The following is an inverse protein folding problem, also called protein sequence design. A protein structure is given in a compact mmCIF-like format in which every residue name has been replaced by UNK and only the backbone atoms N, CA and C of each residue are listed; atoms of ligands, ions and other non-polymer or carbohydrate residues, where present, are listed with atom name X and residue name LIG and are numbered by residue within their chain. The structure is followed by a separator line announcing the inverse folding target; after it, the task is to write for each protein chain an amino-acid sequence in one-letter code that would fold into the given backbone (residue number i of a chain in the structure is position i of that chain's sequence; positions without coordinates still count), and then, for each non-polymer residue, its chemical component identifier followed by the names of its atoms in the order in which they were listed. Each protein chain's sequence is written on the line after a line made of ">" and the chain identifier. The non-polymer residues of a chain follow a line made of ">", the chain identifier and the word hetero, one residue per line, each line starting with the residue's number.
data_IF_198167375553
#
_entry.id   IF_198167375553
#
_cell.length_a   1.000
_cell.length_b   1.000
_cell.length_c   1.000
_cell.angle_alpha   90.00
_cell.angle_beta   90.00
_cell.angle_gamma   90.00
#
_symmetry.space_group_name_H-M   'P 1'
#
loop_
_entity.id
_entity.type
_entity.pdbx_description
1 polymer ?
#
# COMPACT_ATOMS: atom_id res chain seq x y z
N UNK A 1 26.43 31.09 -7.76
CA UNK A 1 26.39 29.83 -6.78
C UNK A 1 25.13 29.06 -6.49
N UNK A 2 25.18 28.03 -7.70
CA UNK A 2 24.12 27.51 -8.10
C UNK A 2 23.45 26.08 -7.20
N UNK A 3 21.65 25.99 -6.61
CA UNK A 3 21.39 25.12 -6.31
C UNK A 3 21.29 24.13 -7.13
N UNK A 4 21.05 22.61 -6.57
CA UNK A 4 21.09 21.17 -6.64
C UNK A 4 20.19 21.19 -7.89
N UNK A 5 20.17 20.43 -8.97
CA UNK A 5 19.26 20.32 -9.78
C UNK A 5 19.28 18.92 -10.33
N UNK A 6 19.86 17.82 -9.80
CA UNK A 6 20.03 16.50 -9.85
C UNK A 6 19.12 15.29 -9.00
N UNK A 7 18.80 15.92 -8.11
CA UNK A 7 17.63 15.01 -7.19
C UNK A 7 16.13 15.19 -8.09
N UNK A 8 16.05 16.10 -8.47
CA UNK A 8 14.86 16.16 -9.20
C UNK A 8 15.03 15.20 -10.87
N UNK A 9 16.12 15.66 -12.13
CA UNK A 9 16.53 14.72 -12.97
C UNK A 9 16.58 13.35 -12.57
N UNK A 10 17.13 12.56 -11.68
CA UNK A 10 17.55 11.17 -11.47
C UNK A 10 15.81 11.29 -11.06
N UNK A 11 14.62 11.44 -10.38
CA UNK A 11 13.50 10.81 -10.33
C UNK A 11 12.96 10.88 -11.74
N UNK A 12 12.90 11.86 -12.49
CA UNK A 12 11.90 11.78 -13.88
C UNK A 12 12.97 10.60 -14.46
N UNK A 13 13.34 10.41 -14.75
CA UNK A 13 14.48 9.08 -15.54
C UNK A 13 14.04 7.64 -14.74
N UNK A 14 13.68 8.03 -13.59
CA UNK A 14 13.04 6.72 -12.52
C UNK A 14 11.49 6.11 -13.26
N UNK A 15 10.88 7.08 -13.19
CA UNK A 15 9.01 7.33 -13.78
C UNK A 15 9.34 7.35 -15.38
N UNK A 16 10.15 7.23 -16.16
CA UNK A 16 10.09 7.16 -17.52
C UNK A 16 10.60 5.73 -17.66
N UNK A 17 11.68 4.89 -16.97
CA UNK A 17 11.82 3.30 -17.09
C UNK A 17 10.25 2.54 -16.39
N UNK A 18 9.81 2.94 -15.63
CA UNK A 18 8.40 2.12 -14.96
C UNK A 18 7.34 2.66 -16.37
N UNK A 19 7.19 3.42 -16.86
CA UNK A 19 6.36 3.85 -17.78
C UNK A 19 6.73 2.91 -19.40
N UNK A 20 8.18 2.86 -19.64
CA UNK A 20 8.47 1.86 -20.86
C UNK A 20 8.55 0.25 -20.40
N UNK A 21 8.36 0.20 -19.18
CA UNK A 21 8.31 -1.69 -18.78
C UNK A 21 6.97 -1.97 -18.49
N UNK A 22 5.60 -1.06 -18.03
CA UNK A 22 4.37 -1.49 -18.10
C UNK A 22 4.46 -1.51 -19.71
N UNK A 23 4.52 -0.60 -20.70
CA UNK A 23 3.84 -0.99 -22.06
C UNK A 23 4.80 -1.99 -22.57
N UNK A 24 6.14 -2.62 -21.87
CA UNK A 24 6.43 -3.96 -22.81
C UNK A 24 5.95 -5.17 -22.13
N UNK A 25 5.05 -5.21 -20.64
CA UNK A 25 4.39 -6.26 -19.86
C UNK A 25 3.25 -6.10 -20.56
N UNK A 26 2.57 -5.14 -21.22
CA UNK A 26 1.27 -5.32 -21.97
C UNK A 26 1.28 -5.96 -23.56
N UNK A 27 2.06 -5.55 -24.15
CA UNK A 27 2.31 -6.52 -25.22
C UNK A 27 2.63 -8.27 -25.14
N UNK A 28 3.48 -8.55 -24.05
CA UNK A 28 3.75 -10.19 -24.00
C UNK A 28 2.12 -10.63 -23.19
N UNK A 29 1.91 -10.11 -22.67
CA UNK A 29 0.39 -11.01 -22.53
C UNK A 29 -0.75 -10.87 -23.25
N UNK A 30 -0.78 -9.92 -24.38
CA UNK A 30 -1.16 -10.00 -25.52
C UNK A 30 -0.98 -11.40 -27.05
N UNK A 31 0.51 -11.57 -26.70
CA UNK A 31 0.74 -12.37 -27.26
C UNK A 31 0.78 -13.67 -27.02
N UNK A 32 0.57 -13.71 -25.54
CA UNK A 32 0.61 -15.20 -24.84
C UNK A 32 -0.91 -15.72 -24.97
N UNK A 33 -1.87 -15.03 -24.84
CA UNK A 33 -3.15 -15.24 -24.83
C UNK A 33 -3.72 -16.03 -25.94
N UNK A 34 -2.99 -15.90 -26.70
CA UNK A 34 -3.71 -16.53 -28.54
C UNK A 34 -3.74 -17.84 -28.49
N UNK A 35 -2.57 -18.61 -27.45
CA UNK A 35 -2.28 -20.20 -27.92
C UNK A 35 -3.30 -21.15 -26.49
N UNK A 36 -4.03 -20.92 -26.26
CA UNK A 36 -5.00 -22.06 -25.70
C UNK A 36 -6.02 -22.88 -26.67
N UNK A 37 -5.42 -23.77 -27.19
CA UNK A 37 -6.64 -24.76 -27.97
C UNK A 37 -6.83 -25.59 -27.22
N UNK A 38 -7.84 -25.46 -26.92
CA UNK A 38 -8.53 -26.68 -26.28
C UNK A 38 -8.99 -27.80 -26.76
N UNK A 39 -8.13 -28.88 -26.45
CA UNK A 39 -8.25 -30.59 -27.17
C UNK A 39 -9.40 -30.97 -26.22
N UNK A 40 -10.27 -32.01 -27.35
CA UNK A 40 -11.43 -32.61 -26.59
C UNK A 40 -11.80 -33.56 -28.08
N UNK A 41 -11.67 -34.98 -27.22
CA UNK A 41 -11.69 -36.22 -28.13
C UNK A 41 -12.33 -37.27 -27.00
N UNK A 42 -12.85 -37.86 -27.04
CA UNK A 42 -13.90 -39.35 -27.15
C UNK A 42 -13.04 -40.63 -26.70
N UNK A 43 -13.88 -41.53 -25.79
CA UNK A 43 -15.00 -41.67 -25.89
C UNK A 43 -15.38 -43.43 -25.09
N UNK A 44 -15.62 -43.07 -23.41
CA UNK A 44 -16.49 -44.76 -23.63
C UNK A 44 -18.00 -44.88 -23.09
N UNK A 45 -18.72 -44.90 -24.04
CA UNK A 45 -20.20 -45.18 -24.83
C UNK A 45 -21.21 -45.32 -23.60
N UNK A 46 -21.27 -45.50 -22.36
CA UNK A 46 -22.11 -45.14 -21.27
C UNK A 46 -22.18 -43.34 -20.70
N UNK A 47 -20.80 -43.32 -20.62
CA UNK A 47 -20.85 -42.16 -19.70
C UNK A 47 -21.33 -41.21 -20.54
N UNK A 48 -21.04 -41.39 -22.15
CA UNK A 48 -21.37 -40.34 -23.11
C UNK A 48 -23.13 -39.99 -23.14
N UNK A 49 -24.10 -41.05 -22.38
CA UNK A 49 -25.57 -40.56 -22.19
C UNK A 49 -25.72 -40.17 -21.39
N UNK A 50 -25.01 -40.32 -20.06
CA UNK A 50 -25.18 -39.71 -19.08
C UNK A 50 -25.11 -38.01 -18.76
N UNK A 51 -23.43 -38.06 -19.70
CA UNK A 51 -23.14 -36.45 -19.82
C UNK A 51 -24.08 -36.10 -20.72
N UNK A 52 -25.18 -36.29 -21.72
CA UNK A 52 -25.67 -35.68 -22.79
C UNK A 52 -27.16 -35.46 -21.64
N UNK A 53 -27.47 -36.51 -21.07
CA UNK A 53 -29.09 -36.20 -20.10
C UNK A 53 -28.32 -35.10 -19.05
N UNK A 54 -27.20 -35.32 -18.39
CA UNK A 54 -26.51 -34.15 -17.75
C UNK A 54 -26.71 -32.82 -18.47
N UNK A 55 -26.09 -32.59 -19.50
CA UNK A 55 -25.89 -32.08 -20.29
C UNK A 55 -27.38 -31.36 -20.69
N UNK A 56 -28.44 -32.05 -20.74
CA UNK A 56 -29.75 -31.36 -20.74
C UNK A 56 -30.59 -31.01 -19.96
N UNK A 57 -29.97 -31.71 -18.47
CA UNK A 57 -30.52 -31.04 -17.74
C UNK A 57 -29.95 -29.74 -17.28
N UNK A 58 -28.96 -29.47 -17.43
CA UNK A 58 -28.01 -28.19 -17.43
C UNK A 58 -28.09 -27.31 -18.56
N UNK A 59 -28.70 -27.82 -19.63
CA UNK A 59 -28.73 -26.77 -20.69
C UNK A 59 -30.80 -26.59 -20.45
N UNK A 60 -31.43 -27.23 -19.64
CA UNK A 60 -32.66 -26.91 -19.22
C UNK A 60 -32.69 -25.91 -17.80
N UNK A 61 -31.83 -26.27 -16.96
CA UNK A 61 -31.49 -25.78 -15.86
C UNK A 61 -30.76 -24.21 -15.93
N UNK A 62 -30.22 -23.95 -17.18
CA UNK A 62 -29.49 -22.60 -17.95
C UNK A 62 -30.96 -21.88 -18.83
N UNK A 63 -31.57 -22.58 -18.85
CA UNK A 63 -32.62 -22.18 -19.97
C UNK A 63 -34.11 -21.89 -18.95
N UNK A 64 -34.14 -22.29 -17.68
CA UNK A 64 -35.19 -21.92 -16.75
C UNK A 64 -34.59 -21.03 -15.51
N UNK A 65 -33.10 -21.55 -15.44
CA UNK A 65 -32.47 -19.51 -14.42
C UNK A 65 -31.92 -18.98 -15.51
N UNK A 66 -32.69 -17.87 -15.18
CA UNK A 66 -31.77 -16.52 -15.41
C UNK A 66 -30.73 -16.51 -14.95
N UNK A 67 -29.40 -17.10 -16.12
CA UNK A 67 -28.03 -16.59 -15.28
C UNK A 67 -27.70 -15.40 -15.33
N UNK A 68 -28.38 -14.37 -14.32
CA UNK A 68 -28.15 -12.92 -14.24
C UNK A 68 -26.79 -13.10 -13.07
N UNK A 69 -25.29 -13.72 -14.36
CA UNK A 69 -24.51 -13.87 -13.32
C UNK A 69 -23.24 -13.34 -14.16
N UNK A 70 -23.51 -11.96 -14.67
CA UNK A 70 -22.42 -11.48 -15.91
C UNK A 70 -22.41 -10.09 -15.76
N UNK A 71 -23.10 -8.93 -14.71
CA UNK A 71 -22.78 -7.78 -14.45
C UNK A 71 -21.43 -7.57 -13.81
N UNK A 72 -21.02 -8.16 -12.84
CA UNK A 72 -19.53 -7.79 -12.31
C UNK A 72 -18.28 -8.71 -12.61
N UNK A 73 -18.26 -9.96 -13.34
CA UNK A 73 -16.98 -10.57 -13.45
C UNK A 73 -16.67 -10.26 -14.69
N UNK A 74 -17.05 -9.47 -15.75
CA UNK A 74 -16.45 -9.25 -16.86
C UNK A 74 -16.43 -7.70 -17.30
N UNK A 75 -16.03 -6.71 -16.11
CA UNK A 75 -15.06 -5.41 -16.57
C UNK A 75 -14.13 -5.34 -17.77
N UNK A 76 -14.19 -5.46 -18.46
CA UNK A 76 -13.06 -5.76 -19.54
C UNK A 76 -11.92 -5.22 -19.34
N UNK A 77 -10.62 -5.73 -19.26
CA UNK A 77 -9.76 -5.00 -19.65
C UNK A 77 -9.42 -3.71 -19.79
N UNK A 78 -9.73 -3.56 -20.52
CA UNK A 78 -10.16 -2.41 -21.70
C UNK A 78 -10.85 -1.09 -21.20
N UNK A 79 -11.84 -1.69 -20.66
CA UNK A 79 -12.84 -0.44 -19.94
C UNK A 79 -12.06 -0.06 -18.67
N UNK A 80 -11.59 -0.88 -18.04
CA UNK A 80 -10.83 -0.56 -16.82
C UNK A 80 -9.45 0.48 -17.36
N UNK A 81 -8.72 0.33 -18.28
CA UNK A 81 -7.84 1.06 -19.28
C UNK A 81 -8.19 2.22 -19.67
N UNK A 82 -9.43 2.50 -20.40
CA UNK A 82 -10.05 3.73 -20.40
C UNK A 82 -10.35 4.51 -19.45
N UNK A 83 -11.02 4.05 -18.39
CA UNK A 83 -11.66 4.45 -17.13
C UNK A 83 -10.20 5.10 -16.37
N UNK A 84 -9.08 4.45 -16.25
CA UNK A 84 -7.94 4.93 -15.73
C UNK A 84 -7.12 6.27 -16.62
N UNK A 85 -7.63 5.86 -17.97
CA UNK A 85 -7.04 7.02 -18.77
C UNK A 85 -7.47 8.46 -18.73
N UNK A 86 -8.80 8.61 -18.33
CA UNK A 86 -9.60 9.57 -18.47
C UNK A 86 -9.06 10.40 -16.82
N UNK A 87 -8.41 9.66 -15.97
CA UNK A 87 -8.00 10.35 -14.77
C UNK A 87 -6.83 10.93 -14.92
N UNK A 88 -5.75 10.60 -16.47
CA UNK A 88 -4.56 11.22 -16.35
C UNK A 88 -4.32 12.73 -16.29
N UNK A 89 -5.12 13.77 -16.93
CA UNK A 89 -4.93 15.02 -16.77
C UNK A 89 -5.10 15.38 -14.89
N UNK A 90 -6.33 14.66 -14.69
CA UNK A 90 -6.14 15.41 -12.91
C UNK A 90 -4.97 14.76 -12.37
N UNK A 91 -4.57 13.17 -12.30
CA UNK A 91 -3.20 12.68 -11.82
C UNK A 91 -1.69 14.01 -12.12
N UNK A 92 -1.70 14.31 -13.46
CA UNK A 92 -1.03 15.41 -14.01
C UNK A 92 -0.68 16.61 -13.15
N UNK A 93 -2.18 17.16 -13.27
CA UNK A 93 -2.31 18.39 -12.51
C UNK A 93 -2.18 18.52 -10.71
N UNK A 94 -2.39 16.80 -10.13
CA UNK A 94 -1.72 16.75 -8.83
C UNK A 94 -0.08 16.62 -8.39
N UNK A 95 0.21 16.00 -9.62
CA UNK A 95 1.82 16.05 -9.78
C UNK A 95 2.46 17.22 -10.02
N UNK A 96 1.69 18.02 -10.91
CA UNK A 96 2.36 19.42 -11.62
C UNK A 96 2.64 20.35 -10.06
N UNK A 97 1.41 20.03 -9.30
CA UNK A 97 0.92 20.99 -8.10
C UNK A 97 2.38 20.75 -7.22
N UNK A 98 2.02 19.84 -7.04
CA UNK A 98 3.20 18.87 -5.66
C UNK A 98 4.64 19.10 -5.57
N UNK A 99 4.77 18.75 -6.96
CA UNK A 99 6.91 19.07 -8.00
C UNK A 99 7.08 20.30 -8.34
N UNK A 100 5.81 21.21 -8.76
CA UNK A 100 6.45 22.79 -9.38
C UNK A 100 5.68 23.54 -8.88
N UNK A 101 4.33 23.20 -8.29
CA UNK A 101 3.61 24.03 -7.63
C UNK A 101 3.36 24.67 -6.29
N UNK A 102 2.65 25.16 -5.72
CA UNK A 102 2.49 25.63 -4.31
C UNK A 102 3.04 24.90 -3.02
N UNK A 103 2.42 23.38 -3.66
CA UNK A 103 2.71 22.55 -2.24
C UNK A 103 3.84 22.06 -2.36
N UNK A 104 4.61 22.08 -3.57
CA UNK A 104 6.13 21.82 -3.55
C UNK A 104 6.98 21.58 -2.10
N UNK A 105 8.02 20.88 -1.53
CA UNK A 105 8.87 20.60 -0.20
C UNK A 105 7.67 20.65 0.58
N UNK A 106 6.09 20.86 0.54
CA UNK A 106 5.69 20.35 2.09
C UNK A 106 5.55 19.40 2.66
N UNK A 107 5.61 18.37 2.20
CA UNK A 107 5.66 16.92 2.83
C UNK A 107 7.00 17.03 3.79
N UNK A 108 8.18 17.28 2.80
CA UNK A 108 9.36 17.71 3.70
C UNK A 108 9.45 18.56 4.96
N UNK A 109 8.70 19.78 4.66
CA UNK A 109 8.56 20.65 5.87
C UNK A 109 8.12 19.75 6.76
N UNK A 110 7.28 19.34 6.78
CA UNK A 110 5.74 18.99 7.68
C UNK A 110 6.24 17.78 8.47
N UNK A 111 7.58 16.78 7.66
CA UNK A 111 7.93 15.76 8.11
C UNK A 111 9.10 16.77 8.66
N UNK A 112 9.81 17.42 8.89
CA UNK A 112 10.84 18.15 9.32
C UNK A 112 10.58 18.78 10.68
N UNK A 113 9.30 19.38 10.83
CA UNK A 113 8.81 19.87 12.04
C UNK A 113 8.40 18.93 12.56
N UNK A 114 7.60 17.51 12.07
CA UNK A 114 7.20 16.68 13.11
C UNK A 114 8.57 16.11 13.79
N UNK A 115 9.53 15.71 12.75
CA UNK A 115 11.14 15.36 13.94
C UNK A 115 11.73 16.17 14.56
N UNK A 116 11.81 17.13 14.15
CA UNK A 116 12.81 18.55 14.81
C UNK A 116 12.04 18.55 16.22
N UNK A 117 11.07 18.87 16.39
CA UNK A 117 9.85 19.52 17.62
C UNK A 117 9.67 18.36 18.21
N UNK A 118 8.87 17.25 17.95
CA UNK A 118 8.29 16.03 18.78
C UNK A 118 9.39 15.06 18.86
N UNK A 119 10.27 14.86 18.13
CA UNK A 119 11.28 13.62 18.33
C UNK A 119 10.71 12.52 18.64
N UNK A 120 10.68 11.41 19.35
CA UNK A 120 9.94 9.42 19.38
C UNK A 120 8.74 9.98 19.91
N UNK A 121 8.39 9.18 19.37
CA UNK A 121 6.33 9.01 18.88
C UNK A 121 6.11 7.74 19.31
N UNK A 122 6.53 7.29 20.56
CA UNK A 122 6.09 6.21 21.06
C UNK A 122 4.42 5.92 21.79
N UNK A 123 4.13 4.89 21.58
CA UNK A 123 2.53 5.01 22.21
C UNK A 123 2.62 4.82 23.76
N UNK A 124 1.61 6.06 23.91
CA UNK A 124 1.73 6.52 24.97
C UNK A 124 2.22 7.70 25.31
N UNK A 125 2.95 7.85 24.67
CA UNK A 125 4.59 8.89 25.19
C UNK A 125 3.76 10.38 24.97
N UNK A 126 4.25 11.28 25.94
CA UNK A 126 4.00 12.57 25.46
C UNK A 126 4.11 12.92 24.19
N UNK A 127 5.64 12.90 23.92
CA UNK A 127 5.67 13.00 22.00
C UNK A 127 4.78 12.81 21.25
N UNK A 128 3.96 11.57 21.20
CA UNK A 128 3.14 10.90 20.57
C UNK A 128 1.57 12.08 20.63
N UNK A 129 1.49 12.54 21.84
CA UNK A 129 0.05 13.56 21.83
C UNK A 129 0.11 14.10 21.06
N UNK A 130 1.85 15.07 21.17
CA UNK A 130 2.23 16.29 20.46
C UNK A 130 1.90 15.99 19.45
N UNK A 131 2.46 14.77 19.00
CA UNK A 131 2.25 14.69 17.25
C UNK A 131 1.31 14.60 16.52
N UNK A 132 -0.05 14.22 17.37
CA UNK A 132 -1.42 13.82 16.78
C UNK A 132 -2.06 15.03 16.82
N UNK A 133 -1.52 16.51 17.85
CA UNK A 133 -2.36 17.61 17.93
C UNK A 133 -1.54 18.12 16.78
N UNK A 134 -0.22 18.26 16.11
CA UNK A 134 0.27 19.18 15.41
C UNK A 134 -0.11 18.16 14.08
N UNK A 135 -0.68 17.44 14.11
CA UNK A 135 -1.01 16.97 12.68
C UNK A 135 -2.89 17.10 12.28
N UNK A 136 -3.25 17.05 13.77
CA UNK A 136 -4.78 17.66 13.34
C UNK A 136 -4.61 18.80 13.25
N UNK A 137 -3.83 19.85 13.75
CA UNK A 137 -3.86 20.97 13.55
C UNK A 137 -3.58 21.40 11.99
N UNK A 138 -2.36 21.07 11.48
CA UNK A 138 -1.97 20.88 10.11
C UNK A 138 -3.16 20.61 9.22
N UNK A 139 -4.12 19.89 9.46
CA UNK A 139 -4.89 19.20 8.21
C UNK A 139 -6.28 19.94 8.55
N UNK A 140 -6.36 20.43 9.50
CA UNK A 140 -7.51 22.13 9.85
C UNK A 140 -6.95 23.09 9.32
N UNK A 141 -6.33 23.49 9.12
CA UNK A 141 -5.01 24.31 8.17
C UNK A 141 -5.02 24.42 6.84
N UNK A 142 -5.39 22.75 6.19
CA UNK A 142 -5.45 22.79 5.11
C UNK A 142 -7.06 23.03 4.95
N UNK A 143 -7.83 23.43 5.31
CA UNK A 143 -9.18 23.07 5.05
C UNK A 143 -9.90 21.96 4.93
N UNK A 144 -9.17 20.71 5.50
CA UNK A 144 -9.84 19.52 5.37
C UNK A 144 -11.12 19.37 5.63
N UNK A 145 -12.22 18.31 5.10
CA UNK A 145 -13.85 18.18 5.88
C UNK A 145 -13.41 17.17 6.61
N UNK A 146 -14.11 17.30 7.82
CA UNK A 146 -14.09 16.29 8.75
C UNK A 146 -13.20 15.95 9.89
N UNK A 147 -12.22 16.95 10.10
CA UNK A 147 -10.95 16.78 11.23
C UNK A 147 -11.22 16.64 12.54
N UNK A 148 -11.03 15.21 13.33
CA UNK A 148 -11.35 14.94 14.73
C UNK A 148 -10.38 14.00 14.77
N UNK A 149 -10.48 13.91 16.36
CA UNK A 149 -9.71 13.14 16.97
C UNK A 149 -10.56 11.35 17.17
N UNK A 150 -10.06 10.46 17.13
CA UNK A 150 -10.64 9.24 17.98
C UNK A 150 -9.90 8.65 19.09
N UNK A 151 -10.83 8.51 19.84
CA UNK A 151 -10.00 7.53 20.99
C UNK A 151 -10.00 6.05 20.99
N UNK A 152 -7.98 6.22 21.54
CA UNK A 152 -7.84 4.83 21.20
C UNK A 152 -6.93 4.28 22.53
N UNK A 153 -7.92 3.19 23.36
CA UNK A 153 -7.00 2.53 24.30
C UNK A 153 -5.80 1.46 23.63
N UNK A 154 -5.18 1.84 24.21
CA UNK A 154 -3.30 1.02 24.20
C UNK A 154 -2.99 1.07 25.57
N UNK A 155 -1.76 0.01 25.30
CA UNK A 155 -0.95 -0.35 26.91
C UNK A 155 -0.09 0.95 26.45
N UNK A 156 0.67 1.21 28.06
CA UNK A 156 1.10 2.08 28.44
C UNK A 156 2.48 1.40 29.42
N UNK A 157 3.50 1.69 28.51
CA UNK A 157 4.98 0.97 29.17
C UNK A 157 6.09 2.18 28.82
N UNK A 158 6.30 2.37 29.84
CA UNK A 158 7.66 3.19 30.32
C UNK A 158 9.07 2.52 30.04
N UNK A 159 9.54 2.54 29.07
CA UNK A 159 11.23 2.47 29.77
C UNK A 159 11.56 3.19 30.80
N UNK A 160 12.57 2.01 31.53
CA UNK A 160 13.32 2.32 32.75
C UNK A 160 14.52 2.81 32.75
N UNK A 161 15.59 2.45 33.95
CA UNK A 161 17.14 2.38 33.37
C UNK A 161 17.35 1.34 33.34
N UNK A 162 18.46 1.11 32.73
CA UNK A 162 18.59 -0.41 32.23
C UNK A 162 20.37 0.02 32.17
N UNK A 163 21.18 -1.52 32.53
CA UNK A 163 22.52 -1.59 32.36
C UNK A 163 22.51 -2.86 32.44
N UNK A 164 23.78 -3.46 31.38
CA UNK A 164 24.06 -4.70 31.43
C UNK A 164 25.95 -4.42 31.68
N UNK A 165 26.64 -4.99 32.44
CA UNK A 165 27.97 -5.31 32.35
C UNK A 165 28.65 -7.17 31.89
N UNK A 166 29.12 -7.10 31.27
CA UNK A 166 30.04 -8.68 30.88
C UNK A 166 31.05 -8.54 32.24
N UNK A 167 30.77 -9.25 33.18
CA UNK A 167 31.72 -10.01 34.42
C UNK A 167 32.82 -10.51 33.95
N UNK A 168 33.20 -11.93 32.89
CA UNK A 168 33.97 -12.63 32.48
C UNK A 168 33.76 -12.76 30.90
N UNK A 169 34.96 -13.17 30.02
CA UNK A 169 36.27 -12.84 30.85
C UNK A 169 36.90 -11.63 31.21
N UNK A 170 36.12 -10.26 30.85
CA UNK A 170 36.61 -9.33 31.49
C UNK A 170 35.60 -8.57 31.53
N UNK A 171 35.58 -7.23 32.55
CA UNK A 171 34.86 -6.52 33.08
C UNK A 171 34.45 -5.58 31.48
N UNK A 172 33.14 -5.78 31.02
CA UNK A 172 32.92 -4.56 30.07
C UNK A 172 31.00 -4.29 29.88
N UNK A 173 31.11 -3.29 29.78
CA UNK A 173 30.04 -2.37 29.91
C UNK A 173 29.25 -2.35 28.50
N UNK A 174 27.99 -3.10 28.59
CA UNK A 174 27.27 -3.46 26.96
C UNK A 174 26.63 -2.65 26.97
N UNK A 175 26.18 -1.83 25.55
CA UNK A 175 24.94 -1.16 25.24
C UNK A 175 23.95 -2.06 25.26
N UNK A 176 23.10 -2.22 25.68
CA UNK A 176 21.80 -2.70 25.75
C UNK A 176 20.50 -1.95 25.61
N UNK A 177 19.52 -2.68 24.78
CA UNK A 177 18.16 -2.03 25.34
C UNK A 177 17.01 -3.11 25.06
N UNK A 178 16.34 -3.01 26.50
CA UNK A 178 15.30 -3.31 26.88
C UNK A 178 13.97 -3.82 25.84
N UNK A 179 13.78 -5.04 25.87
CA UNK A 179 12.68 -5.08 24.87
C UNK A 179 11.46 -3.97 25.67
N UNK A 180 10.79 -4.02 24.36
CA UNK A 180 9.33 -3.49 25.17
C UNK A 180 8.46 -4.46 25.61
N UNK A 181 7.52 -3.88 26.63
CA UNK A 181 6.87 -4.41 27.55
C UNK A 181 7.86 -5.39 28.26
N UNK A 182 9.16 -5.41 28.62
CA UNK A 182 9.87 -6.27 29.84
C UNK A 182 9.41 -5.18 31.23
N UNK A 183 9.53 -6.50 31.88
CA UNK A 183 9.49 -6.16 33.17
C UNK A 183 10.85 -5.48 34.06
N UNK A 184 10.54 -4.64 35.16
CA UNK A 184 12.31 -4.57 35.62
C UNK A 184 12.90 -5.44 36.46
N UNK A 185 13.87 -5.82 36.42
CA UNK A 185 14.63 -6.79 37.41
C UNK A 185 14.50 -6.37 39.23
N UNK A 186 14.82 -7.25 39.84
CA UNK A 186 14.72 -7.22 41.20
C UNK A 186 15.89 -5.69 41.37
N UNK A 187 15.48 -5.31 42.76
CA UNK A 187 16.36 -4.44 43.19
C UNK A 187 17.44 -5.09 43.15
N UNK A 188 18.73 -4.43 43.84
CA UNK A 188 19.73 -4.51 44.15
C UNK A 188 19.95 -4.56 45.44
#
# INVERSE_FOLDING_TARGET
>A
MSLPTTELEEQNEIIDELASLVENIDEKFCAETRHVNMVDRKSASCGMIMVILLLLVDIVVAAVWPTNRNDTSQRTFREIKEEIARYGDVAKAIIDLAVYGKAQNRSYERLALLVDTVGSRLSGSKGLEKAIQIMCQNLKEDGLENVHLEPVKIPHWERGEESAVMLEPRMHKMAILGLGSSIGTPPE
#
